data_IF_969341267966
#
_entry.id   IF_969341267966
#
_cell.length_a   1.000
_cell.length_b   1.000
_cell.length_c   1.000
_cell.angle_alpha   90.00
_cell.angle_beta   90.00
_cell.angle_gamma   90.00
#
_symmetry.space_group_name_H-M   'P 1'
#
loop_
_entity.id
_entity.type
_entity.pdbx_description
1 polymer ?
#
# COMPACT_ATOMS: atom_id res chain seq x y z
N UNK A 1 -35.42 25.27 81.26
CA UNK A 1 -35.35 24.11 80.80
C UNK A 1 -35.08 24.08 79.02
N UNK A 2 -34.00 24.76 78.40
CA UNK A 2 -33.56 24.66 77.01
C UNK A 2 -33.45 23.24 76.51
N UNK A 3 -34.43 22.71 75.16
CA UNK A 3 -33.59 21.28 74.62
C UNK A 3 -32.64 22.03 73.79
N UNK A 4 -31.74 21.40 73.18
CA UNK A 4 -30.63 21.90 72.38
C UNK A 4 -30.85 20.39 70.98
N UNK A 5 -31.34 21.62 70.35
CA UNK A 5 -31.19 20.32 69.04
C UNK A 5 -30.22 20.41 68.16
N UNK A 6 -29.20 19.05 68.55
CA UNK A 6 -27.87 19.18 67.40
C UNK A 6 -28.63 18.81 66.16
N UNK A 7 -28.38 19.38 65.04
CA UNK A 7 -28.49 18.86 64.05
C UNK A 7 -27.48 18.14 63.33
N UNK A 8 -26.89 16.67 63.22
CA UNK A 8 -26.17 16.39 62.40
C UNK A 8 -26.16 16.62 60.68
N UNK A 9 -25.34 17.14 60.17
CA UNK A 9 -25.00 17.21 58.44
C UNK A 9 -24.44 15.80 58.33
N UNK A 10 -25.14 14.90 57.67
CA UNK A 10 -24.87 13.82 56.81
C UNK A 10 -24.10 14.30 55.71
N UNK A 11 -22.95 14.58 55.37
CA UNK A 11 -22.01 15.00 54.24
C UNK A 11 -22.12 13.48 53.25
N UNK A 12 -23.04 13.68 52.20
CA UNK A 12 -23.17 13.00 51.20
C UNK A 12 -21.49 13.36 50.33
N UNK A 13 -20.82 11.83 50.61
CA UNK A 13 -19.44 12.23 49.88
C UNK A 13 -19.71 11.24 48.23
N UNK A 14 -19.96 11.71 47.07
CA UNK A 14 -20.43 11.58 46.07
C UNK A 14 -18.94 10.76 45.71
N UNK A 15 -18.93 9.65 45.34
CA UNK A 15 -17.55 9.39 44.62
C UNK A 15 -17.77 9.83 43.04
N UNK A 16 -16.44 10.44 42.67
CA UNK A 16 -16.35 11.05 41.64
C UNK A 16 -15.90 9.68 40.87
N UNK A 17 -16.60 8.92 40.35
CA UNK A 17 -16.18 8.26 39.55
C UNK A 17 -15.42 8.81 38.14
N UNK A 18 -14.18 8.71 38.41
CA UNK A 18 -12.85 9.25 36.92
C UNK A 18 -13.69 8.51 35.85
N UNK A 19 -14.91 8.81 34.88
CA UNK A 19 -14.80 8.17 33.86
C UNK A 19 -13.58 8.22 32.65
N UNK A 20 -12.58 6.82 32.79
CA UNK A 20 -11.89 7.30 31.87
C UNK A 20 -12.31 7.65 30.51
N UNK A 21 -11.70 8.56 29.75
CA UNK A 21 -12.10 8.60 28.77
C UNK A 21 -12.24 8.28 27.46
N UNK A 22 -12.75 7.28 26.86
CA UNK A 22 -12.68 5.79 26.00
C UNK A 22 -11.68 6.67 24.83
N UNK A 23 -10.77 5.49 24.36
CA UNK A 23 -9.83 6.42 23.80
C UNK A 23 -10.76 5.80 22.33
N UNK A 24 -10.11 7.05 21.67
CA UNK A 24 -10.67 7.11 20.25
C UNK A 24 -10.70 6.12 19.25
N UNK A 25 -11.77 5.42 18.40
CA UNK A 25 -11.47 4.41 17.47
C UNK A 25 -11.33 4.76 16.37
N UNK A 26 -9.69 4.02 15.90
CA UNK A 26 -9.40 4.54 14.09
C UNK A 26 -9.31 2.99 13.50
N UNK A 27 -10.08 3.20 12.24
CA UNK A 27 -10.57 2.12 11.54
C UNK A 27 -9.36 1.75 10.31
N UNK A 28 -8.52 0.91 10.12
CA UNK A 28 -7.61 1.03 9.00
C UNK A 28 -7.85 0.08 8.19
N UNK A 29 -7.78 0.13 7.19
CA UNK A 29 -8.20 -0.69 5.87
C UNK A 29 -6.91 -1.10 5.74
N UNK A 30 -6.64 -2.46 4.78
CA UNK A 30 -5.47 -2.81 4.19
C UNK A 30 -6.35 -3.64 3.26
N UNK A 31 -5.23 -3.53 1.77
CA UNK A 31 -5.59 -4.35 0.87
C UNK A 31 -4.61 -5.79 0.98
N UNK A 32 -4.92 -6.54 -0.39
CA UNK A 32 -4.97 -8.07 0.11
C UNK A 32 -3.16 -8.44 -0.16
N UNK A 33 -2.14 -7.44 -0.26
CA UNK A 33 -0.76 -7.84 -0.45
C UNK A 33 -0.26 -7.31 0.83
N UNK A 34 1.17 -7.96 0.89
CA UNK A 34 1.76 -7.87 1.90
C UNK A 34 2.16 -6.32 2.43
N UNK A 35 2.72 -5.83 1.83
CA UNK A 35 2.93 -4.13 1.90
C UNK A 35 1.66 -3.26 2.62
N UNK A 36 0.62 -3.42 2.33
CA UNK A 36 -0.76 -2.87 2.92
C UNK A 36 -0.93 -3.07 4.64
N UNK A 37 -0.70 -4.61 4.52
CA UNK A 37 -1.07 -5.34 5.61
C UNK A 37 -0.10 -4.52 6.47
N UNK A 38 1.66 -4.59 6.38
CA UNK A 38 2.60 -4.41 7.05
C UNK A 38 2.47 -2.43 7.93
N UNK A 39 1.79 -1.74 6.50
CA UNK A 39 2.00 -0.60 6.84
C UNK A 39 0.63 -0.15 7.74
N UNK A 40 -0.66 -1.33 7.58
CA UNK A 40 -1.54 -0.87 8.73
C UNK A 40 -0.95 -1.22 9.96
N UNK A 41 -0.30 -2.64 9.86
CA UNK A 41 0.20 -2.63 11.03
C UNK A 41 1.54 -2.16 11.88
N UNK A 42 2.03 -1.45 11.46
CA UNK A 42 2.84 -0.09 11.68
C UNK A 42 2.00 0.86 12.37
N UNK A 43 0.96 1.19 11.46
CA UNK A 43 0.14 2.32 11.92
C UNK A 43 -0.48 1.78 12.97
N UNK A 44 -1.52 0.53 13.40
CA UNK A 44 -2.28 0.37 14.50
C UNK A 44 -1.03 -0.05 15.73
N UNK A 45 0.16 -0.14 15.52
CA UNK A 45 0.70 -0.31 16.84
C UNK A 45 1.41 0.60 17.28
N UNK A 46 1.80 1.33 16.57
CA UNK A 46 2.40 2.81 16.59
C UNK A 46 1.14 4.02 17.51
N UNK A 47 0.37 3.84 16.84
CA UNK A 47 -1.19 4.68 17.24
C UNK A 47 -1.83 3.93 18.72
N UNK A 48 -2.14 2.73 18.91
CA UNK A 48 -2.08 2.20 20.18
C UNK A 48 -1.17 2.45 21.41
N UNK A 49 0.15 2.97 20.94
CA UNK A 49 0.97 3.55 21.83
C UNK A 49 0.61 4.83 22.43
N UNK A 50 0.13 5.74 21.42
CA UNK A 50 -0.54 7.07 21.53
C UNK A 50 -1.83 7.38 22.05
N UNK A 51 -2.73 6.23 22.87
CA UNK A 51 -4.12 5.80 23.43
C UNK A 51 -5.13 6.06 22.00
N UNK A 52 -4.69 5.68 20.82
CA UNK A 52 -5.76 5.04 20.06
C UNK A 52 -6.41 3.85 20.20
N UNK A 53 -7.14 3.18 19.97
CA UNK A 53 -7.97 2.45 19.96
C UNK A 53 -8.03 1.70 18.21
N UNK A 54 -7.70 1.11 17.55
CA UNK A 54 -6.90 0.77 16.48
C UNK A 54 -7.90 -0.43 15.99
N UNK A 55 -8.26 -0.66 14.57
CA UNK A 55 -9.07 -1.74 13.80
C UNK A 55 -8.46 -1.94 12.59
N UNK A 56 -8.33 -3.15 12.31
CA UNK A 56 -7.67 -3.12 11.13
C UNK A 56 -8.80 -4.30 10.11
N UNK A 57 -8.99 -3.84 9.18
CA UNK A 57 -10.27 -4.56 7.99
C UNK A 57 -8.89 -5.12 7.21
N UNK A 58 -8.52 -6.17 6.77
CA UNK A 58 -6.84 -6.35 5.43
C UNK A 58 -8.19 -7.37 4.70
N UNK A 59 -7.38 -7.88 3.55
CA UNK A 59 -7.67 -8.35 2.54
C UNK A 59 -8.86 -8.16 1.51
N UNK A 60 -8.91 -6.73 1.40
CA UNK A 60 -9.57 -5.79 0.63
C UNK A 60 -9.25 -5.47 -0.55
N UNK A 61 -10.00 -5.61 -1.86
CA UNK A 61 -9.78 -5.32 -3.22
C UNK A 61 -9.63 -3.54 -3.50
N UNK A 62 -8.57 -3.21 -4.00
CA UNK A 62 -8.60 -1.61 -3.91
C UNK A 62 -9.80 -0.64 -4.47
N UNK A 63 -10.87 -1.13 -5.44
CA UNK A 63 -12.33 -0.60 -5.43
C UNK A 63 -13.24 -0.98 -4.00
N UNK A 64 -13.01 -1.68 -3.14
CA UNK A 64 -13.93 -1.94 -2.25
C UNK A 64 -13.05 -1.43 -0.75
N UNK A 65 -11.68 -1.11 -0.94
CA UNK A 65 -10.79 0.00 -0.01
C UNK A 65 -11.30 1.29 0.13
N UNK A 66 -11.30 1.69 -1.41
CA UNK A 66 -11.35 2.89 -1.68
C UNK A 66 -12.70 3.68 -1.52
N UNK A 67 -14.26 2.68 -2.03
CA UNK A 67 -15.44 2.51 -1.63
C UNK A 67 -15.88 2.86 0.12
N UNK A 68 -14.98 2.07 0.38
CA UNK A 68 -14.95 2.10 2.51
C UNK A 68 -14.53 2.83 2.28
N UNK A 69 -13.87 3.75 2.64
CA UNK A 69 -13.42 5.01 3.03
C UNK A 69 -13.54 6.14 2.90
N UNK A 70 -14.41 6.23 1.24
CA UNK A 70 -15.01 7.54 1.38
C UNK A 70 -16.37 7.45 2.16
N UNK A 71 -16.87 6.31 2.23
CA UNK A 71 -18.27 5.69 2.77
C UNK A 71 -17.95 6.15 4.33
N UNK A 72 -17.10 6.15 4.83
CA UNK A 72 -16.60 6.00 5.93
C UNK A 72 -16.75 4.88 6.90
N UNK A 73 -16.92 3.53 6.27
CA UNK A 73 -16.54 2.66 6.84
C UNK A 73 -15.53 2.50 7.31
N UNK A 74 -14.29 3.19 6.88
CA UNK A 74 -12.91 3.05 7.55
C UNK A 74 -12.45 4.48 7.41
N UNK A 75 -11.65 4.86 8.39
CA UNK A 75 -11.00 5.93 8.61
C UNK A 75 -9.67 6.34 8.40
N UNK A 76 -8.91 5.68 8.12
CA UNK A 76 -7.79 5.75 7.31
C UNK A 76 -7.30 4.35 6.26
N UNK A 77 -6.39 4.75 5.28
CA UNK A 77 -6.11 3.78 4.07
C UNK A 77 -4.66 4.80 4.00
N UNK A 78 -3.41 3.79 3.66
CA UNK A 78 -2.52 3.78 2.86
C UNK A 78 -2.93 4.35 1.56
N UNK A 79 -2.44 4.85 0.86
CA UNK A 79 -2.88 5.17 -0.66
C UNK A 79 -1.66 5.15 -1.34
N UNK A 80 -1.57 4.94 -2.46
CA UNK A 80 -0.44 5.36 -3.91
C UNK A 80 -1.05 6.17 -4.42
N UNK A 81 -0.27 7.54 -4.89
CA UNK A 81 -0.88 8.42 -5.97
C UNK A 81 -0.85 8.06 -6.79
N UNK A 82 -0.15 7.52 -7.81
CA UNK A 82 -0.34 6.51 -9.18
C UNK A 82 -2.09 5.70 -8.98
N UNK A 83 -2.05 5.05 -8.49
CA UNK A 83 -3.82 4.68 -8.35
C UNK A 83 -4.45 5.39 -7.98
N UNK A 84 -4.35 6.57 -7.03
CA UNK A 84 -5.73 7.40 -6.91
C UNK A 84 -5.80 8.49 -8.16
N UNK A 85 -4.37 8.67 -8.85
CA UNK A 85 -4.68 9.93 -9.96
C UNK A 85 -5.40 9.12 -11.16
N UNK A 86 -4.70 8.16 -11.63
CA UNK A 86 -5.56 7.17 -12.99
C UNK A 86 -6.63 6.45 -12.19
N UNK A 87 -6.87 5.31 -11.37
CA UNK A 87 -7.39 4.14 -11.27
C UNK A 87 -8.85 4.75 -10.63
N UNK A 88 -9.04 5.88 -9.80
CA UNK A 88 -9.67 6.16 -9.06
C UNK A 88 -10.89 7.81 -9.45
N UNK A 89 -9.43 9.00 -9.59
CA UNK A 89 -10.17 9.94 -10.50
C UNK A 89 -9.97 9.84 -11.84
N UNK A 90 -9.67 8.85 -12.79
CA UNK A 90 -9.72 9.10 -13.99
C UNK A 90 -8.73 10.35 -14.52
N UNK A 91 -7.39 10.66 -14.09
CA UNK A 91 -6.57 11.61 -14.46
C UNK A 91 -5.47 11.35 -15.17
N UNK A 92 -5.31 11.26 -16.37
CA UNK A 92 -4.28 10.87 -17.33
C UNK A 92 -3.21 11.98 -18.01
N UNK A 93 -2.81 12.72 -16.69
CA UNK A 93 -1.73 13.43 -16.14
C UNK A 93 -0.38 13.18 -16.18
N UNK A 94 0.76 13.92 -16.89
CA UNK A 94 1.64 12.94 -17.18
C UNK A 94 2.54 13.94 -16.11
N UNK A 95 2.74 13.40 -15.13
CA UNK A 95 3.69 14.59 -14.08
C UNK A 95 4.24 13.77 -12.64
N UNK A 96 5.16 14.65 -12.51
CA UNK A 96 6.19 14.18 -11.67
C UNK A 96 5.46 13.90 -10.43
N UNK A 97 6.75 13.23 -9.23
CA UNK A 97 6.22 12.66 -7.82
C UNK A 97 5.64 13.90 -7.34
N UNK A 98 5.87 14.66 -7.25
CA UNK A 98 5.81 16.04 -6.61
C UNK A 98 4.19 16.52 -6.84
N UNK A 99 4.13 16.79 -8.44
CA UNK A 99 2.90 17.01 -9.06
C UNK A 99 1.92 15.74 -8.56
N UNK A 100 1.85 15.16 -9.24
CA UNK A 100 1.22 13.85 -8.83
C UNK A 100 0.64 14.35 -7.36
N UNK A 101 1.51 13.90 -6.05
CA UNK A 101 0.93 13.96 -4.52
C UNK A 101 -0.02 15.15 -4.83
N UNK A 102 0.42 16.50 -5.35
CA UNK A 102 -0.38 17.86 -4.79
C UNK A 102 -1.68 17.30 -5.68
N UNK A 103 -1.90 17.28 -6.93
CA UNK A 103 -3.26 16.78 -7.96
C UNK A 103 -3.59 15.79 -7.21
N UNK A 104 -3.47 14.87 -6.70
CA UNK A 104 -4.35 14.12 -5.91
C UNK A 104 -4.70 14.34 -4.48
N UNK A 105 -3.91 14.98 -3.70
CA UNK A 105 -4.38 15.96 -2.42
C UNK A 105 -5.53 16.51 -3.02
N UNK A 106 -5.78 17.80 -4.36
CA UNK A 106 -6.79 18.38 -4.33
C UNK A 106 -7.87 17.75 -4.56
N UNK A 107 -7.46 16.85 -5.69
CA UNK A 107 -9.07 15.94 -5.84
C UNK A 107 -9.36 14.82 -5.02
N UNK A 108 -9.18 14.49 -4.23
CA UNK A 108 -9.27 13.62 -3.19
C UNK A 108 -10.21 15.07 -1.81
N UNK A 109 -9.63 15.91 -1.76
CA UNK A 109 -9.88 16.35 -0.38
C UNK A 109 -11.42 17.36 -1.07
N UNK A 110 -12.09 17.05 -2.57
CA UNK A 110 -13.33 17.25 -2.59
C UNK A 110 -14.01 15.79 -2.14
N UNK A 111 -13.87 14.78 -1.88
CA UNK A 111 -14.35 13.26 -1.87
C UNK A 111 -14.10 13.35 -0.15
N UNK A 112 -13.48 14.37 0.35
CA UNK A 112 -13.30 14.43 2.26
C UNK A 112 -12.40 13.52 2.66
N UNK A 113 -11.18 13.35 1.81
CA UNK A 113 -10.07 12.75 1.78
C UNK A 113 -8.90 13.59 2.11
N UNK A 114 -8.59 13.08 2.60
CA UNK A 114 -7.07 14.21 3.15
C UNK A 114 -5.37 13.51 3.35
N UNK A 115 -4.80 13.61 2.37
CA UNK A 115 -3.44 12.89 2.22
C UNK A 115 -2.32 13.63 3.52
N UNK A 116 -1.86 13.04 3.87
CA UNK A 116 -0.77 13.13 5.27
C UNK A 116 0.61 13.48 4.49
N UNK A 117 1.37 13.89 5.03
CA UNK A 117 3.02 13.74 4.46
C UNK A 117 3.49 12.20 4.14
N UNK A 118 3.71 12.11 2.89
CA UNK A 118 4.15 10.81 1.76
C UNK A 118 5.31 10.51 2.46
N UNK A 119 5.51 9.15 2.10
CA UNK A 119 6.37 8.05 2.76
C UNK A 119 7.85 8.60 1.65
N UNK A 120 8.76 8.04 1.79
CA UNK A 120 10.11 8.14 0.69
C UNK A 120 10.33 7.26 -0.10
N UNK A 121 8.93 5.89 -0.36
CA UNK A 121 9.19 4.87 -1.12
C UNK A 121 8.24 4.81 -2.22
N UNK A 122 8.70 4.29 -3.39
CA UNK A 122 8.01 4.54 -4.60
C UNK A 122 7.52 3.04 -4.43
N UNK A 123 6.39 2.11 -4.48
CA UNK A 123 6.43 0.97 -5.19
C UNK A 123 5.22 1.11 -6.61
N UNK A 124 6.04 1.09 -7.50
CA UNK A 124 5.85 1.00 -8.71
C UNK A 124 5.73 -0.28 -9.36
N UNK A 125 5.11 -0.56 -10.36
CA UNK A 125 4.87 -1.68 -11.40
C UNK A 125 6.10 -1.81 -12.35
N UNK A 126 6.78 -3.24 -12.77
CA UNK A 126 7.54 -3.44 -13.59
C UNK A 126 7.34 -4.48 -14.07
N UNK A 127 8.05 -5.12 -14.86
CA UNK A 127 8.03 -6.31 -15.85
C UNK A 127 9.49 -7.30 -15.26
N UNK A 128 9.49 -8.44 -14.93
CA UNK A 128 10.57 -9.14 -14.60
C UNK A 128 10.73 -10.21 -15.05
N UNK A 129 11.57 -10.85 -15.48
CA UNK A 129 12.00 -12.25 -15.83
C UNK A 129 12.69 -13.26 -14.87
N UNK A 130 12.16 -14.38 -14.93
CA UNK A 130 12.78 -15.27 -13.46
C UNK A 130 14.46 -15.78 -14.36
N UNK A 131 15.09 -16.14 -13.58
CA UNK A 131 16.41 -16.54 -13.89
C UNK A 131 16.91 -17.08 -15.20
N UNK A 132 16.16 -18.44 -15.22
CA UNK A 132 16.47 -18.86 -16.43
C UNK A 132 15.99 -18.16 -17.88
N UNK A 133 15.05 -16.95 -18.13
CA UNK A 133 15.13 -16.67 -18.94
C UNK A 133 15.93 -15.18 -19.24
N UNK A 134 16.42 -15.04 -17.88
CA UNK A 134 17.50 -13.59 -18.12
C UNK A 134 18.79 -13.86 -18.85
N UNK A 135 19.01 -15.42 -18.40
CA UNK A 135 20.28 -15.80 -18.93
C UNK A 135 20.21 -16.20 -19.93
N UNK A 136 19.01 -16.32 -20.29
CA UNK A 136 18.87 -17.26 -22.31
C UNK A 136 18.50 -15.76 -22.72
N UNK A 137 18.26 -14.83 -22.36
CA UNK A 137 17.80 -13.67 -23.41
C UNK A 137 18.80 -12.22 -22.41
N UNK A 138 19.90 -12.49 -22.28
CA UNK A 138 20.89 -11.25 -21.47
C UNK A 138 20.49 -10.24 -21.86
N UNK A 139 20.43 -9.86 -23.42
CA UNK A 139 20.12 -8.45 -23.91
C UNK A 139 18.77 -8.08 -23.91
N UNK A 140 17.85 -8.70 -22.52
CA UNK A 140 16.52 -7.63 -22.40
C UNK A 140 16.48 -7.23 -21.02
N UNK A 141 16.44 -5.70 -20.80
CA UNK A 141 17.04 -4.94 -19.80
C UNK A 141 16.08 -4.10 -19.82
N UNK A 142 15.09 -3.61 -20.54
CA UNK A 142 14.06 -3.23 -21.02
C UNK A 142 13.03 -3.33 -21.30
N UNK A 143 11.70 -3.04 -20.78
CA UNK A 143 10.18 -3.22 -21.63
C UNK A 143 10.49 -3.07 -23.14
N UNK A 144 10.79 -2.32 -23.54
CA UNK A 144 10.90 -2.21 -25.30
C UNK A 144 11.58 -3.43 -25.77
N UNK A 145 12.59 -3.96 -24.94
CA UNK A 145 13.51 -4.76 -25.30
C UNK A 145 12.76 -6.34 -25.72
N UNK A 146 11.95 -6.17 -24.40
CA UNK A 146 10.70 -7.69 -23.76
C UNK A 146 10.23 -7.66 -25.13
N UNK A 147 9.11 -6.10 -25.60
CA UNK A 147 8.37 -6.21 -26.68
C UNK A 147 8.79 -6.74 -27.68
N UNK A 148 9.85 -6.49 -28.10
CA UNK A 148 10.61 -6.52 -29.82
C UNK A 148 10.83 -8.61 -29.13
N UNK A 149 10.99 -8.93 -27.91
CA UNK A 149 11.75 -10.40 -28.20
C UNK A 149 9.86 -11.37 -28.65
N UNK A 150 8.87 -10.64 -27.65
CA UNK A 150 7.58 -10.91 -27.93
C UNK A 150 7.02 -10.75 -29.52
N UNK A 151 7.28 -9.99 -30.14
CA UNK A 151 6.98 -10.07 -31.73
C UNK A 151 7.60 -10.81 -32.63
N UNK A 152 9.32 -10.31 -32.30
CA UNK A 152 9.71 -11.59 -33.25
C UNK A 152 9.87 -12.74 -33.27
N UNK A 153 9.43 -13.04 -31.83
CA UNK A 153 8.97 -14.95 -31.38
C UNK A 153 7.98 -15.35 -31.44
N UNK A 154 6.62 -14.78 -31.62
CA UNK A 154 5.50 -14.15 -31.99
C UNK A 154 4.89 -15.80 -31.38
N UNK A 155 5.51 -16.73 -32.43
CA UNK A 155 5.52 -18.17 -32.18
C UNK A 155 6.01 -19.16 -31.23
N UNK A 156 6.87 -18.91 -30.69
CA UNK A 156 7.12 -19.62 -29.07
C UNK A 156 6.10 -19.25 -27.98
N UNK A 157 5.01 -18.82 -27.66
CA UNK A 157 4.50 -18.59 -26.47
C UNK A 157 4.95 -17.91 -25.37
N UNK A 158 5.47 -17.12 -25.58
CA UNK A 158 5.83 -16.69 -24.26
C UNK A 158 4.92 -15.90 -23.12
N UNK A 159 4.53 -16.74 -22.23
CA UNK A 159 3.07 -16.70 -21.37
C UNK A 159 4.12 -15.88 -20.23
N UNK A 160 3.29 -14.13 -20.11
CA UNK A 160 3.41 -13.48 -19.09
C UNK A 160 2.85 -13.40 -18.21
N UNK A 161 2.86 -13.61 -17.07
CA UNK A 161 1.91 -13.40 -15.42
C UNK A 161 1.82 -12.07 -14.76
N UNK A 162 0.44 -12.00 -14.85
CA UNK A 162 0.16 -10.15 -14.22
C UNK A 162 -1.01 -10.91 -13.17
N UNK A 163 -0.71 -9.80 -11.64
CA UNK A 163 -1.89 -10.00 -10.84
C UNK A 163 -3.25 -9.76 -11.56
N UNK A 164 -4.27 -9.98 -10.87
CA UNK A 164 -6.21 -9.98 -11.77
C UNK A 164 -6.53 -8.46 -11.76
N UNK A 165 -6.03 -7.93 -10.66
CA UNK A 165 -6.02 -6.45 -10.99
C UNK A 165 -5.21 -5.59 -11.25
N UNK A 166 -4.10 -5.87 -11.83
CA UNK A 166 -3.55 -5.06 -12.82
C UNK A 166 -4.44 -5.63 -13.95
N UNK A 167 -4.54 -6.50 -14.22
CA UNK A 167 -5.17 -7.03 -15.82
C UNK A 167 -6.23 -6.38 -16.16
N UNK A 168 -7.13 -5.99 -15.32
CA UNK A 168 -8.41 -5.12 -15.31
C UNK A 168 -8.56 -3.84 -15.14
N UNK A 169 -7.41 -3.16 -14.96
CA UNK A 169 -7.23 -1.87 -14.82
C UNK A 169 -7.37 -0.76 -15.76
N UNK A 170 -7.77 0.27 -15.75
CA UNK A 170 -7.49 1.07 -16.85
C UNK A 170 -6.13 2.10 -17.09
N UNK A 171 -5.39 1.80 -16.19
CA UNK A 171 -3.60 2.42 -16.15
C UNK A 171 -3.08 0.91 -16.11
N UNK A 172 -3.86 -0.41 -16.62
CA UNK A 172 -3.16 -1.66 -16.24
C UNK A 172 -2.42 -2.34 -17.69
N UNK A 173 -2.93 -3.75 -17.98
CA UNK A 173 -2.72 -4.22 -19.05
C UNK A 173 -2.90 -3.87 -20.33
N UNK A 174 -4.03 -3.49 -20.53
CA UNK A 174 -4.68 -2.19 -22.12
C UNK A 174 -3.77 -1.34 -22.16
N UNK A 175 -3.55 -0.52 -21.12
CA UNK A 175 -3.06 0.12 -21.91
C UNK A 175 -1.08 0.54 -21.76
N UNK A 176 -1.00 -0.37 -21.19
CA UNK A 176 0.80 -1.12 -21.23
C UNK A 176 0.76 -1.84 -22.57
N UNK A 177 0.19 -2.20 -22.99
CA UNK A 177 0.13 -3.57 -24.05
C UNK A 177 -0.07 -2.25 -25.44
N UNK A 178 -0.88 -1.51 -25.56
CA UNK A 178 -0.71 0.04 -25.98
C UNK A 178 0.52 0.98 -26.24
N UNK A 179 0.81 1.07 -25.21
CA UNK A 179 1.90 2.40 -25.05
C UNK A 179 3.44 1.61 -25.71
N UNK A 180 3.53 0.22 -25.33
CA UNK A 180 4.75 -0.20 -26.05
C UNK A 180 4.32 -0.92 -26.87
N UNK A 181 3.47 -0.92 -27.54
CA UNK A 181 3.32 -2.23 -28.57
C UNK A 181 3.37 -3.79 -28.48
N UNK A 182 2.47 -3.76 -27.22
CA UNK A 182 3.07 -5.34 -27.37
C UNK A 182 2.28 -6.37 -27.56
N UNK A 183 2.93 -7.74 -28.39
CA UNK A 183 2.11 -8.41 -28.77
C UNK A 183 1.22 -9.33 -27.46
N UNK A 184 0.83 -8.79 -26.69
CA UNK A 184 0.34 -9.95 -25.51
C UNK A 184 -1.07 -9.51 -25.81
N UNK A 185 -2.07 -11.00 -26.08
CA UNK A 185 -2.97 -11.38 -26.16
C UNK A 185 -3.65 -12.37 -24.62
N UNK A 186 -5.17 -12.69 -24.92
CA UNK A 186 -4.97 -13.70 -24.36
C UNK A 186 -4.54 -14.73 -24.46
N UNK A 187 -4.06 -15.28 -25.14
CA UNK A 187 -3.28 -16.72 -25.65
C UNK A 187 -1.78 -16.69 -24.32
N UNK A 188 -1.26 -15.33 -24.47
CA UNK A 188 -0.16 -15.55 -23.83
C UNK A 188 -0.12 -14.74 -22.61
N UNK A 189 -1.25 -14.92 -22.10
CA UNK A 189 -1.42 -13.90 -20.35
C UNK A 189 -2.15 -14.62 -19.83
N UNK A 190 -1.44 -14.69 -18.44
CA UNK A 190 -2.03 -15.44 -17.48
C UNK A 190 -2.38 -14.49 -16.07
N UNK A 191 -3.62 -14.38 -15.69
CA UNK A 191 -4.13 -13.55 -14.31
C UNK A 191 -4.15 -14.57 -13.45
N UNK A 192 -3.37 -14.17 -12.06
CA UNK A 192 -3.62 -14.58 -11.32
C UNK A 192 -3.39 -13.90 -9.79
N UNK A 193 -3.03 -14.34 -8.57
CA UNK A 193 -3.19 -13.50 -7.69
C UNK A 193 -1.56 -13.00 -7.63
N UNK A 194 -1.40 -11.79 -6.93
CA UNK A 194 0.17 -10.97 -7.38
C UNK A 194 1.01 -12.38 -6.43
N UNK A 195 0.70 -12.60 -5.34
CA UNK A 195 2.16 -13.68 -4.63
C UNK A 195 2.30 -14.63 -5.58
N UNK A 196 0.99 -15.22 -6.48
CA UNK A 196 1.63 -16.48 -7.03
C UNK A 196 2.17 -16.05 -8.52
N UNK A 197 2.45 -14.89 -8.95
CA UNK A 197 3.03 -14.66 -9.87
C UNK A 197 4.62 -14.42 -9.51
N UNK A 198 4.91 -14.33 -8.55
CA UNK A 198 6.10 -14.37 -7.66
C UNK A 198 6.82 -15.74 -7.74
N UNK A 199 5.99 -17.03 -7.20
CA UNK A 199 5.85 -17.64 -7.41
C UNK A 199 6.23 -18.96 -9.17
N UNK A 200 5.57 -18.35 -10.09
CA UNK A 200 5.42 -19.08 -11.69
C UNK A 200 6.51 -18.51 -11.62
N UNK A 201 7.33 -17.05 -11.56
CA UNK A 201 8.34 -16.86 -11.95
C UNK A 201 9.84 -17.33 -11.57
N UNK A 202 9.46 -17.63 -10.13
CA UNK A 202 10.46 -18.52 -9.13
C UNK A 202 10.81 -19.95 -10.15
N UNK A 203 9.66 -20.34 -10.27
CA UNK A 203 9.95 -21.84 -10.86
C UNK A 203 9.92 -21.94 -12.39
N UNK A 204 10.08 -20.81 -13.13
CA UNK A 204 10.65 -20.85 -14.59
C UNK A 204 9.06 -21.33 -15.50
N UNK A 205 7.85 -21.04 -15.33
CA UNK A 205 6.58 -21.65 -15.41
C UNK A 205 5.89 -20.25 -16.61
N UNK A 206 6.92 -19.07 -16.42
CA UNK A 206 6.79 -17.85 -16.92
C UNK A 206 7.31 -17.06 -18.00
N UNK A 207 7.35 -16.62 -18.77
CA UNK A 207 8.65 -16.00 -19.76
C UNK A 207 9.16 -14.39 -19.05
N UNK A 208 7.55 -13.80 -18.52
CA UNK A 208 8.12 -12.47 -17.52
C UNK A 208 6.92 -13.01 -16.95
N UNK A 209 6.90 -11.78 -15.95
CA UNK A 209 5.80 -11.73 -14.83
C UNK A 209 5.58 -10.06 -14.59
N UNK A 210 4.45 -9.61 -14.00
CA UNK A 210 4.18 -8.52 -13.30
C UNK A 210 4.43 -8.40 -12.10
N UNK A 211 5.49 -7.69 -11.36
CA UNK A 211 5.96 -7.31 -10.47
C UNK A 211 6.16 -5.99 -9.52
N UNK A 212 6.12 -5.83 -8.20
CA UNK A 212 5.62 -4.50 -7.54
C UNK A 212 7.85 -4.20 -7.09
N UNK A 213 7.57 -3.07 -6.94
CA UNK A 213 9.30 -2.60 -7.29
C UNK A 213 10.12 -2.52 -5.65
N UNK A 214 8.79 -2.48 -4.63
CA UNK A 214 9.39 -2.73 -3.21
C UNK A 214 8.98 -4.11 -2.44
N UNK A 215 8.74 -5.33 -3.34
CA UNK A 215 8.56 -6.51 -3.03
C UNK A 215 9.71 -6.97 -2.97
N UNK A 216 10.27 -7.62 -1.38
CA UNK A 216 11.15 -8.80 -1.36
C UNK A 216 11.88 -10.01 -1.51
N UNK A 217 10.54 -10.73 -2.62
CA UNK A 217 11.01 -11.76 -3.29
C UNK A 217 11.92 -11.21 -4.38
N UNK A 218 12.09 -10.25 -5.07
CA UNK A 218 13.02 -9.72 -6.09
C UNK A 218 14.21 -10.35 -5.80
N UNK A 219 14.65 -9.71 -4.89
CA UNK A 219 16.44 -10.47 -4.66
C UNK A 219 16.10 -11.57 -4.57
N UNK A 220 14.92 -12.21 -3.44
CA UNK A 220 15.56 -13.47 -2.84
C UNK A 220 15.22 -14.56 -3.98
N UNK A 221 14.50 -14.34 -5.45
CA UNK A 221 14.55 -15.40 -6.40
C UNK A 221 14.84 -14.76 -7.27
N UNK A 222 15.95 -13.67 -7.16
CA UNK A 222 17.20 -13.20 -8.25
C UNK A 222 16.52 -12.87 -9.74
N UNK A 223 15.38 -12.20 -9.52
CA UNK A 223 14.26 -11.83 -10.33
C UNK A 223 14.97 -10.61 -10.93
N UNK A 224 15.17 -10.66 -12.64
CA UNK A 224 15.63 -9.58 -13.67
C UNK A 224 14.63 -8.62 -13.83
N UNK A 225 14.56 -7.73 -12.88
CA UNK A 225 13.98 -6.53 -13.08
C UNK A 225 13.94 -5.77 -14.28
N UNK A 226 12.95 -5.14 -15.25
CA UNK A 226 13.14 -4.63 -16.50
C UNK A 226 12.71 -3.23 -16.48
N UNK A 227 13.72 -2.20 -16.95
CA UNK A 227 13.36 -0.75 -17.14
C UNK A 227 12.14 -0.40 -17.83
N UNK A 228 11.45 0.53 -17.01
CA UNK A 228 10.59 1.22 -18.10
C UNK A 228 10.58 2.70 -18.50
N UNK A 229 11.28 2.14 -19.91
CA UNK A 229 12.48 3.10 -20.85
C UNK A 229 11.09 3.83 -21.03
N UNK A 230 9.97 3.72 -21.68
CA UNK A 230 9.34 4.92 -22.34
C UNK A 230 8.10 5.49 -21.17
N UNK A 231 8.48 4.79 -19.28
CA UNK A 231 7.41 5.79 -18.31
C UNK A 231 6.45 5.62 -18.67
N UNK A 232 6.00 4.39 -19.01
CA UNK A 232 4.01 3.94 -18.50
C UNK A 232 3.72 4.23 -17.45
N UNK A 233 4.29 3.90 -16.48
CA UNK A 233 3.41 3.64 -14.81
C UNK A 233 3.97 4.90 -14.36
N UNK A 234 2.56 5.90 -14.10
CA UNK A 234 2.84 6.80 -12.73
C UNK A 234 3.73 6.83 -11.70
N UNK A 235 4.41 8.07 -10.87
CA UNK A 235 4.40 7.71 -9.34
C UNK A 235 3.62 7.18 -8.72
N UNK A 236 4.13 5.70 -7.79
CA UNK A 236 2.90 5.41 -6.84
C UNK A 236 3.65 5.76 -5.38
N UNK A 237 3.70 6.87 -4.55
CA UNK A 237 4.54 7.39 -3.71
C UNK A 237 3.68 6.92 -2.75
N UNK A 238 3.56 6.19 -1.50
CA UNK A 238 2.72 6.00 -0.68
C UNK A 238 2.68 6.91 0.36
N UNK A 239 1.43 7.59 0.49
CA UNK A 239 0.67 8.31 1.88
C UNK A 239 -0.35 7.64 2.69
N UNK A 240 -0.33 8.20 4.41
CA UNK A 240 -1.49 7.99 4.98
C UNK A 240 -2.48 8.80 4.50
N UNK A 241 -3.50 8.30 4.23
CA UNK A 241 -4.87 8.96 3.65
C UNK A 241 -6.00 8.74 4.60
N UNK A 242 -6.82 10.24 5.39
CA UNK A 242 -7.60 9.79 6.44
C UNK A 242 -8.93 10.68 5.73
N UNK A 243 -9.91 10.34 6.47
CA UNK A 243 -11.26 11.13 6.25
C UNK A 243 -11.26 12.29 6.98
N UNK A 244 -11.94 13.62 6.29
CA UNK A 244 -11.33 14.68 6.89
C UNK A 244 -12.39 14.96 8.48
N UNK A 245 -13.43 14.18 8.46
CA UNK A 245 -14.25 14.35 9.49
C UNK A 245 -13.81 13.52 10.74
N UNK A 246 -12.97 12.64 10.35
CA UNK A 246 -12.13 11.94 11.38
C UNK A 246 -11.13 13.33 12.09
N UNK A 247 -10.33 13.18 11.03
CA UNK A 247 -9.11 14.12 11.35
C UNK A 247 -9.59 15.44 12.20
N UNK A 248 -10.48 15.96 11.69
CA UNK A 248 -11.18 17.28 12.06
C UNK A 248 -11.24 17.39 13.72
N UNK A 249 -11.46 15.53 14.21
CA UNK A 249 -11.83 15.60 15.49
C UNK A 249 -10.30 15.16 16.10
N UNK A 250 -9.44 14.52 15.39
CA UNK A 250 -8.38 14.27 16.14
C UNK A 250 -7.19 14.68 14.98
N UNK A 251 -7.28 15.73 15.15
CA UNK A 251 -6.06 16.71 14.26
C UNK A 251 -4.37 16.64 14.73
N UNK A 252 -4.26 15.91 15.93
CA UNK A 252 -2.91 15.42 16.07
C UNK A 252 -2.56 14.41 15.15
N UNK A 253 -3.21 13.40 14.40
CA UNK A 253 -3.10 12.19 13.82
C UNK A 253 -1.91 12.82 12.70
N UNK A 254 -2.03 13.86 11.76
CA UNK A 254 -0.77 14.24 10.93
C UNK A 254 0.26 14.93 11.73
N UNK A 255 0.49 15.17 12.62
CA UNK A 255 1.75 15.27 13.51
C UNK A 255 2.50 13.84 13.95
N UNK A 256 1.44 13.21 14.59
CA UNK A 256 1.66 11.47 15.11
C UNK A 256 2.22 10.98 13.44
N UNK A 257 1.73 10.48 12.50
CA UNK A 257 1.71 9.54 11.11
C UNK A 257 3.03 10.40 10.36
N UNK A 258 3.47 11.40 10.29
CA UNK A 258 4.35 12.32 9.91
C UNK A 258 5.52 11.67 10.04
N UNK A 259 6.73 11.08 11.51
CA UNK A 259 7.39 10.18 11.86
C UNK A 259 7.78 9.15 11.38
N UNK A 260 6.04 8.39 11.39
CA UNK A 260 6.18 6.65 10.76
C UNK A 260 6.64 7.00 8.85
N UNK A 261 5.80 7.66 8.26
CA UNK A 261 6.12 7.77 7.36
C UNK A 261 7.50 8.23 6.53
N UNK A 262 8.27 9.50 7.22
CA UNK A 262 8.83 9.56 7.39
C UNK A 262 10.47 8.50 7.10
N UNK A 263 10.42 7.42 8.06
CA UNK A 263 10.91 6.17 8.62
C UNK A 263 10.89 5.15 7.13
N UNK A 264 9.88 5.48 6.20
CA UNK A 264 9.50 4.37 5.33
C UNK A 264 10.21 4.59 4.04
N UNK A 265 11.19 4.30 3.43
CA UNK A 265 11.75 4.21 2.00
C UNK A 265 11.62 2.83 1.72
N UNK A 266 12.04 2.90 0.09
CA UNK A 266 12.49 1.84 -0.64
C UNK A 266 12.87 0.47 -0.26
N UNK A 267 13.88 0.68 0.73
CA UNK A 267 15.19 -0.60 1.25
C UNK A 267 14.22 -0.94 2.89
N UNK A 268 13.80 -0.34 3.53
CA UNK A 268 13.26 -0.54 4.81
C UNK A 268 11.69 -1.24 4.14
N UNK A 269 11.18 -0.91 3.07
CA UNK A 269 9.84 -1.59 2.61
C UNK A 269 10.16 -2.86 2.06
N UNK A 270 11.08 -3.14 1.08
CA UNK A 270 11.73 -4.43 0.75
C UNK A 270 11.98 -4.88 1.80
N UNK A 271 13.04 -4.54 3.38
CA UNK A 271 13.44 -5.36 4.40
C UNK A 271 12.14 -6.12 4.49
N UNK A 272 10.96 -5.08 5.40
CA UNK A 272 9.67 -5.60 5.64
C UNK A 272 9.04 -6.58 4.92
N UNK A 273 8.96 -6.65 3.83
CA UNK A 273 7.89 -7.01 2.88
C UNK A 273 8.85 -8.75 2.77
N UNK A 274 10.07 -8.74 2.72
CA UNK A 274 10.91 -9.87 2.51
C UNK A 274 10.70 -10.32 3.85
N UNK A 275 10.89 -10.13 5.03
CA UNK A 275 10.73 -10.68 6.48
C UNK A 275 9.35 -11.70 6.14
N UNK A 276 8.07 -11.04 5.51
CA UNK A 276 7.53 -11.58 5.63
C UNK A 276 6.45 -12.83 4.88
N UNK A 277 7.49 -12.20 3.40
CA UNK A 277 6.77 -13.06 1.60
C UNK A 277 8.19 -14.30 1.67
N UNK A 278 8.93 -13.75 2.47
CA UNK A 278 10.15 -14.93 1.97
C UNK A 278 10.74 -15.54 3.42
N UNK A 279 11.07 -14.96 4.73
CA UNK A 279 11.15 -15.78 5.70
C UNK A 279 9.48 -16.35 6.58
N UNK A 280 8.47 -15.92 6.29
CA UNK A 280 7.34 -15.86 6.74
C UNK A 280 6.89 -15.87 7.91
N UNK A 281 7.64 -14.69 8.59
CA UNK A 281 7.35 -13.93 9.88
C UNK A 281 5.87 -13.28 10.07
N UNK A 282 5.35 -13.26 10.83
CA UNK A 282 4.02 -12.33 10.77
C UNK A 282 4.11 -10.94 10.63
N UNK A 283 3.39 -10.35 9.96
CA UNK A 283 3.31 -8.92 10.05
C UNK A 283 3.46 -8.29 10.90
N UNK A 284 2.34 -8.47 12.10
CA UNK A 284 2.61 -8.27 13.36
C UNK A 284 3.86 -8.09 14.00
N UNK A 285 4.41 -9.58 14.06
CA UNK A 285 5.91 -9.64 14.62
C UNK A 285 6.86 -8.73 13.91
N UNK A 286 7.08 -8.54 12.57
CA UNK A 286 7.88 -7.65 11.78
C UNK A 286 7.53 -5.93 12.42
N UNK A 287 6.55 -5.78 12.69
CA UNK A 287 5.98 -4.24 12.80
C UNK A 287 6.64 -3.68 14.57
N UNK A 288 6.12 -5.24 15.20
CA UNK A 288 6.72 -4.90 16.45
C UNK A 288 8.47 -4.54 17.01
N UNK A 289 9.05 -5.72 15.95
CA UNK A 289 10.63 -5.22 15.73
C UNK A 289 11.03 -4.30 14.98
N UNK A 290 10.24 -3.54 14.10
CA UNK A 290 10.76 -2.60 13.39
C UNK A 290 10.70 -1.21 13.99
N UNK A 291 9.46 -1.50 14.88
CA UNK A 291 8.83 -0.11 15.82
C UNK A 291 9.72 -0.03 17.43
N UNK A 292 10.38 -1.67 17.85
CA UNK A 292 11.37 -1.09 18.78
C UNK A 292 12.73 -0.77 18.43
N UNK A 293 12.99 -1.34 17.15
CA UNK A 293 14.38 -0.90 16.63
C UNK A 293 14.06 0.18 16.48
N UNK A 294 13.36 1.18 16.19
CA UNK A 294 13.18 2.57 15.28
C UNK A 294 11.91 3.37 16.15
N UNK A 295 12.70 3.74 17.66
CA UNK A 295 11.15 4.31 18.59
C UNK A 295 10.70 5.61 18.07
N UNK A 296 9.22 5.76 18.04
CA UNK A 296 9.01 6.86 17.33
C UNK A 296 8.10 7.79 18.85
N UNK A 297 8.77 9.15 19.12
CA UNK A 297 8.59 9.95 20.37
C UNK A 297 7.39 10.69 19.75
#
# INVERSE_FOLDING_TARGET
MKKICMLLGLALLFPLFAQAAEKPLLRIGARVFTEQTMLAELTAQYLRTKNYDVQITGGLGSNLARSAHETGQLDLLWEYTGVSLVAYNHIDEKLDSAQTYARVKEVDAKKGLVWLSPSKFNNTYALALPKNVADEYPQINTMSELTKVLKDEAKENHVVALDTEFANRSDGLIGLVKHYDMNLGRENTRQMDAGLVYTALRNGQVFAGLVYTTDGRLNAFKLKVLQDDKHYFPDYTAAPVIRKDYLDKHPDLAALLKPLADLLDNQTMIDLNARVDVNHESPSTVAADFLRQHPLN
#
